data_IF_684912915471
#
_entry.id   IF_684912915471
#
_cell.length_a   1.000
_cell.length_b   1.000
_cell.length_c   1.000
_cell.angle_alpha   90.00
_cell.angle_beta   90.00
_cell.angle_gamma   90.00
#
_symmetry.space_group_name_H-M   'P 1'
#
loop_
_entity.id
_entity.type
_entity.pdbx_description
1 polymer ?
#
# COMPACT_ATOMS: atom_id res chain seq x y z
N UNK A 1 -51.69 32.68 31.46
CA UNK A 1 -52.93 33.53 30.74
C UNK A 1 -52.71 33.97 29.47
N UNK A 2 -53.24 32.73 28.58
CA UNK A 2 -54.20 32.92 27.12
C UNK A 2 -55.24 34.03 27.64
N UNK A 3 -55.70 34.31 25.95
CA UNK A 3 -55.42 34.10 24.72
C UNK A 3 -55.90 34.83 23.74
N UNK A 4 -55.39 34.51 22.37
CA UNK A 4 -56.27 35.22 21.31
C UNK A 4 -55.30 34.44 20.15
N UNK A 5 -55.87 33.51 18.96
CA UNK A 5 -57.07 34.05 17.91
C UNK A 5 -56.61 34.32 17.07
N UNK A 6 -56.22 34.04 15.47
CA UNK A 6 -56.54 32.96 14.95
C UNK A 6 -56.24 33.12 13.36
N UNK A 7 -56.29 32.35 12.81
CA UNK A 7 -56.14 32.75 10.93
C UNK A 7 -55.80 31.55 10.16
N UNK A 8 -56.95 30.96 9.50
CA UNK A 8 -56.53 29.54 8.41
C UNK A 8 -56.16 30.19 7.03
N UNK A 9 -55.17 29.79 6.47
CA UNK A 9 -55.43 29.51 5.10
C UNK A 9 -55.27 28.15 4.72
N UNK A 10 -55.90 27.37 3.90
CA UNK A 10 -55.83 25.97 2.60
C UNK A 10 -55.15 26.85 1.35
N UNK A 11 -54.39 26.27 0.76
CA UNK A 11 -54.41 26.39 -0.57
C UNK A 11 -53.31 24.69 -1.45
N UNK A 12 -55.08 23.93 -1.68
CA UNK A 12 -54.41 23.30 -2.70
C UNK A 12 -54.14 23.19 -3.93
N UNK A 13 -53.02 22.52 -4.52
CA UNK A 13 -52.47 22.74 -5.54
C UNK A 13 -52.17 21.40 -6.47
N UNK A 14 -52.54 21.15 -7.07
CA UNK A 14 -52.98 19.81 -8.47
C UNK A 14 -51.46 20.12 -9.23
N UNK A 15 -50.93 19.13 -9.66
CA UNK A 15 -50.09 18.78 -10.67
C UNK A 15 -50.04 17.94 -10.86
N UNK A 16 -49.72 16.92 -12.52
CA UNK A 16 -50.04 16.02 -12.93
C UNK A 16 -49.54 14.85 -12.87
N UNK A 17 -50.20 13.72 -12.90
CA UNK A 17 -50.16 12.25 -13.42
C UNK A 17 -49.58 12.01 -14.38
N UNK A 18 -48.48 11.62 -15.01
CA UNK A 18 -47.64 11.53 -15.75
C UNK A 18 -48.09 9.83 -16.66
N UNK A 19 -48.67 9.20 -17.82
CA UNK A 19 -48.87 8.13 -18.00
C UNK A 19 -47.51 7.95 -19.01
N UNK A 20 -47.57 6.26 -18.67
CA UNK A 20 -45.70 5.74 -19.43
C UNK A 20 -46.45 5.01 -19.45
N UNK A 21 -47.05 4.38 -21.10
CA UNK A 21 -47.41 3.57 -21.62
C UNK A 21 -46.06 3.00 -22.65
N UNK A 22 -45.45 2.65 -22.29
CA UNK A 22 -43.84 1.95 -23.38
C UNK A 22 -44.50 0.77 -23.97
N UNK A 23 -44.86 1.41 -25.27
CA UNK A 23 -45.16 0.13 -26.40
C UNK A 23 -43.53 -0.90 -26.21
N UNK A 24 -43.19 -2.15 -26.10
CA UNK A 24 -42.39 -3.22 -26.74
C UNK A 24 -42.32 -3.97 -27.60
N UNK A 25 -42.61 -3.56 -28.85
CA UNK A 25 -42.16 -4.79 -29.88
C UNK A 25 -41.39 -4.67 -30.55
N UNK A 26 -40.55 -5.94 -31.03
CA UNK A 26 -40.04 -6.45 -32.32
C UNK A 26 -38.49 -5.82 -31.97
N UNK A 27 -37.54 -6.73 -31.71
CA UNK A 27 -36.29 -7.17 -31.92
C UNK A 27 -35.98 -8.71 -32.35
N UNK A 28 -34.87 -8.77 -33.41
CA UNK A 28 -35.15 -10.24 -34.38
C UNK A 28 -34.13 -11.27 -33.50
N UNK A 29 -34.87 -12.77 -33.50
CA UNK A 29 -33.85 -13.99 -33.62
C UNK A 29 -33.27 -14.40 -33.67
N UNK A 30 -31.95 -14.52 -33.21
CA UNK A 30 -30.42 -15.13 -33.08
C UNK A 30 -30.61 -16.68 -32.94
N UNK A 31 -30.76 -17.26 -34.18
CA UNK A 31 -30.12 -18.66 -34.64
C UNK A 31 -29.17 -19.44 -33.99
N UNK A 32 -29.35 -20.34 -32.74
CA UNK A 32 -28.66 -21.13 -31.69
C UNK A 32 -27.94 -22.21 -32.59
N UNK A 33 -26.89 -22.30 -33.38
CA UNK A 33 -26.56 -23.28 -34.32
C UNK A 33 -25.24 -23.11 -34.78
N UNK A 34 -24.09 -22.93 -34.05
CA UNK A 34 -22.75 -22.54 -34.74
C UNK A 34 -21.37 -22.71 -32.78
N UNK A 35 -22.07 -23.80 -32.47
CA UNK A 35 -21.04 -24.30 -31.25
C UNK A 35 -20.50 -25.38 -31.46
N UNK A 36 -19.54 -26.09 -32.04
CA UNK A 36 -18.84 -27.15 -32.05
C UNK A 36 -17.32 -26.81 -31.44
N UNK A 37 -17.40 -27.60 -30.61
CA UNK A 37 -15.88 -27.53 -29.73
C UNK A 37 -15.05 -28.55 -30.33
N UNK A 38 -13.87 -28.25 -30.28
CA UNK A 38 -12.93 -29.55 -30.81
C UNK A 38 -12.13 -29.37 -29.47
N UNK A 39 -12.50 -30.83 -28.76
CA UNK A 39 -11.77 -31.59 -27.65
C UNK A 39 -10.29 -31.16 -28.23
N UNK A 40 -9.14 -30.87 -27.05
CA UNK A 40 -7.68 -31.52 -26.88
C UNK A 40 -7.25 -31.44 -25.65
N UNK A 41 -6.60 -33.02 -25.82
CA UNK A 41 -5.92 -33.87 -24.80
C UNK A 41 -4.74 -32.77 -24.06
N UNK A 42 -4.99 -32.96 -22.81
CA UNK A 42 -3.75 -32.40 -21.58
C UNK A 42 -3.43 -33.40 -21.27
N UNK A 43 -2.10 -33.94 -21.59
CA UNK A 43 -1.28 -34.77 -20.88
C UNK A 43 -0.82 -34.24 -19.73
N UNK A 44 -0.71 -34.83 -18.63
CA UNK A 44 -0.53 -35.15 -17.17
C UNK A 44 1.09 -34.52 -17.14
N UNK A 45 1.64 -33.19 -16.57
CA UNK A 45 2.92 -33.40 -15.92
C UNK A 45 3.11 -34.43 -14.11
N UNK A 46 4.36 -34.83 -14.12
CA UNK A 46 4.85 -35.67 -13.25
C UNK A 46 4.65 -34.86 -12.12
N UNK A 47 4.81 -35.24 -11.13
CA UNK A 47 4.84 -35.02 -9.44
C UNK A 47 6.76 -35.10 -9.17
N UNK A 48 7.32 -34.36 -9.18
CA UNK A 48 8.61 -33.37 -8.47
C UNK A 48 8.50 -33.15 -7.40
N UNK A 49 9.07 -33.68 -6.36
CA UNK A 49 8.95 -33.65 -4.75
C UNK A 49 10.20 -32.59 -4.09
N UNK A 50 9.58 -31.82 -3.76
CA UNK A 50 10.08 -30.43 -3.00
C UNK A 50 10.92 -31.16 -1.59
N UNK A 51 12.31 -31.25 -1.73
CA UNK A 51 13.06 -31.27 -0.84
C UNK A 51 13.13 -30.49 0.28
N UNK A 52 12.77 -30.71 1.60
CA UNK A 52 12.51 -29.52 2.54
C UNK A 52 13.55 -29.04 3.07
N UNK A 53 13.50 -27.14 3.04
CA UNK A 53 14.74 -26.56 3.21
C UNK A 53 13.87 -26.08 4.83
N UNK A 54 14.00 -26.54 5.81
CA UNK A 54 13.61 -25.93 7.29
C UNK A 54 15.00 -24.84 7.64
N UNK A 55 13.96 -23.53 8.09
CA UNK A 55 15.07 -22.50 8.66
C UNK A 55 14.11 -21.90 9.96
N UNK A 56 14.16 -22.40 11.35
CA UNK A 56 13.96 -21.91 12.24
C UNK A 56 13.98 -20.50 12.03
N UNK A 57 12.22 -19.53 12.27
CA UNK A 57 12.78 -18.15 12.59
C UNK A 57 12.25 -17.91 14.35
N UNK A 58 13.37 -17.83 14.91
CA UNK A 58 12.97 -17.59 16.30
C UNK A 58 12.71 -15.81 15.95
N UNK A 59 12.64 -14.77 16.65
CA UNK A 59 12.33 -13.86 16.80
C UNK A 59 13.34 -12.76 16.81
N UNK A 60 13.60 -12.33 15.73
CA UNK A 60 14.87 -11.32 15.44
C UNK A 60 15.10 -9.88 16.10
N UNK A 61 15.76 -9.67 17.53
CA UNK A 61 15.70 -8.28 18.00
C UNK A 61 16.59 -7.79 17.39
N UNK A 62 16.61 -6.27 17.40
CA UNK A 62 16.89 -5.49 16.57
C UNK A 62 18.52 -5.47 16.46
N UNK A 63 19.31 -5.74 17.65
CA UNK A 63 20.58 -6.32 17.81
C UNK A 63 21.35 -7.39 16.53
N UNK A 64 20.13 -8.33 16.54
CA UNK A 64 20.79 -9.52 15.28
C UNK A 64 20.64 -9.06 14.02
N UNK A 65 20.06 -8.49 13.53
CA UNK A 65 20.14 -7.89 11.95
C UNK A 65 21.05 -6.93 12.15
N UNK A 66 21.54 -6.12 13.02
CA UNK A 66 22.89 -5.74 13.12
C UNK A 66 23.98 -6.15 13.58
N UNK A 67 23.92 -7.92 14.33
CA UNK A 67 24.91 -9.25 14.19
C UNK A 67 24.71 -9.57 12.93
N UNK A 68 23.47 -10.06 11.78
CA UNK A 68 23.46 -10.59 10.88
C UNK A 68 24.18 -9.93 9.60
N UNK A 69 23.86 -8.34 9.43
CA UNK A 69 24.92 -7.25 8.74
C UNK A 69 26.74 -7.49 9.17
N UNK A 70 27.06 -7.63 10.45
CA UNK A 70 28.09 -7.73 10.79
C UNK A 70 28.71 -9.33 10.81
N UNK A 71 28.14 -10.42 10.42
CA UNK A 71 28.14 -11.31 10.21
C UNK A 71 28.42 -11.42 8.38
N UNK A 72 27.76 -10.76 7.71
CA UNK A 72 27.67 -10.67 6.00
C UNK A 72 28.61 -9.99 5.65
N UNK A 73 28.64 -8.50 6.31
CA UNK A 73 30.30 -7.27 5.98
C UNK A 73 31.59 -7.48 6.20
N UNK A 74 31.35 -8.20 7.71
CA UNK A 74 32.73 -7.89 8.35
C UNK A 74 33.26 -9.47 8.53
N UNK A 75 33.23 -10.42 8.13
CA UNK A 75 33.83 -11.39 8.76
C UNK A 75 32.89 -12.00 10.19
N UNK A 76 32.33 -12.82 10.79
CA UNK A 76 31.88 -13.15 11.99
C UNK A 76 33.24 -13.83 12.23
N UNK A 77 32.69 -14.13 13.81
CA UNK A 77 34.21 -14.65 14.76
C UNK A 77 34.62 -15.77 13.83
N UNK A 78 36.27 -15.79 13.80
CA UNK A 78 36.77 -16.90 14.52
C UNK A 78 36.44 -18.34 15.31
N UNK A 79 35.68 -19.55 14.42
CA UNK A 79 35.51 -20.33 15.43
C UNK A 79 36.76 -20.92 15.88
N UNK A 80 37.19 -21.16 17.32
CA UNK A 80 38.43 -21.47 17.74
C UNK A 80 38.86 -22.67 17.60
N UNK A 81 39.80 -22.75 17.08
CA UNK A 81 40.72 -23.96 16.99
C UNK A 81 42.27 -23.53 17.96
N UNK A 82 42.36 -24.17 18.91
CA UNK A 82 43.59 -24.80 19.59
C UNK A 82 44.88 -24.40 19.13
N UNK A 83 45.39 -23.33 20.22
CA UNK A 83 46.79 -23.17 20.20
C UNK A 83 48.22 -23.43 19.50
N UNK A 84 48.81 -22.50 19.21
CA UNK A 84 50.09 -22.03 18.23
C UNK A 84 51.21 -23.21 17.84
N UNK A 85 51.19 -23.36 16.68
CA UNK A 85 52.65 -23.51 16.04
C UNK A 85 52.93 -22.65 14.74
N UNK A 86 54.17 -22.00 15.81
CA UNK A 86 55.17 -21.29 14.89
C UNK A 86 55.13 -21.58 13.65
N UNK A 87 55.20 -21.12 12.51
CA UNK A 87 55.77 -20.99 11.04
C UNK A 87 56.12 -20.03 10.59
N UNK A 88 57.60 -19.28 10.28
CA UNK A 88 57.97 -18.21 9.82
C UNK A 88 57.24 -18.00 8.24
N UNK A 89 57.70 -16.76 7.94
CA UNK A 89 56.99 -16.19 6.32
C UNK A 89 56.06 -16.45 5.62
N UNK A 90 55.50 -15.61 5.25
CA UNK A 90 54.10 -15.11 4.85
C UNK A 90 53.72 -13.54 4.40
N UNK A 91 54.40 -13.51 3.08
CA UNK A 91 54.12 -11.64 3.24
C UNK A 91 52.65 -11.22 3.37
N UNK A 92 53.14 -10.19 3.73
CA UNK A 92 52.38 -9.29 3.75
C UNK A 92 51.34 -9.04 3.05
N UNK A 93 50.33 -9.53 3.45
CA UNK A 93 48.63 -9.19 2.44
C UNK A 93 48.26 -7.37 2.54
N UNK A 94 48.90 -7.24 1.12
CA UNK A 94 48.86 -5.98 1.12
C UNK A 94 47.33 -5.38 1.29
N UNK A 95 47.35 -4.79 2.35
CA UNK A 95 46.02 -3.65 2.94
C UNK A 95 44.82 -3.26 1.67
N UNK A 96 43.88 -3.85 1.15
CA UNK A 96 43.66 -3.97 -0.37
C UNK A 96 43.13 -2.53 -0.36
N UNK A 97 43.29 -1.88 -1.12
CA UNK A 97 43.28 -0.54 -2.13
C UNK A 97 42.07 -0.97 -2.46
N UNK A 98 41.04 -0.67 -1.53
CA UNK A 98 39.18 -1.03 -2.37
C UNK A 98 39.39 0.34 -3.39
N UNK A 99 38.90 0.03 -4.48
CA UNK A 99 38.97 0.75 -5.67
C UNK A 99 37.97 1.91 -5.53
N UNK A 100 38.01 2.82 -6.08
CA UNK A 100 36.49 4.03 -6.31
C UNK A 100 35.58 3.29 -6.61
N UNK A 101 35.74 2.31 -7.78
CA UNK A 101 34.61 1.57 -7.66
C UNK A 101 33.81 0.39 -6.77
N UNK A 102 34.87 0.00 -5.97
CA UNK A 102 34.60 -0.68 -4.90
C UNK A 102 33.51 0.09 -4.17
N UNK A 103 34.14 1.08 -3.42
CA UNK A 103 33.47 1.86 -2.76
C UNK A 103 32.23 2.53 -3.44
N UNK A 104 32.03 2.73 -4.01
CA UNK A 104 30.66 2.77 -4.93
C UNK A 104 29.78 2.06 -5.12
N UNK A 105 29.96 0.46 -5.39
CA UNK A 105 29.12 -0.38 -5.34
C UNK A 105 29.21 -0.52 -3.59
N UNK A 106 29.46 -0.43 -2.93
CA UNK A 106 29.44 -0.65 -1.26
C UNK A 106 28.47 0.26 -0.88
N UNK A 107 28.66 1.57 -1.66
CA UNK A 107 27.49 2.87 -1.34
C UNK A 107 26.39 2.39 -1.68
N UNK A 108 26.10 1.81 -2.78
CA UNK A 108 24.89 1.60 -3.50
C UNK A 108 24.33 0.46 -2.76
N UNK A 109 25.12 -0.89 -2.24
CA UNK A 109 24.25 -1.52 -1.25
C UNK A 109 23.96 -1.02 -0.09
N UNK A 110 24.40 -0.01 0.40
CA UNK A 110 24.03 0.27 1.69
C UNK A 110 23.26 0.99 1.46
N UNK A 111 22.71 2.39 0.51
CA UNK A 111 21.42 2.70 0.32
C UNK A 111 19.94 2.03 0.04
N UNK A 112 19.91 0.90 -0.88
CA UNK A 112 19.75 -0.25 -0.79
C UNK A 112 18.62 -0.54 0.69
N UNK A 113 19.87 -1.26 1.26
CA UNK A 113 19.80 -1.61 2.45
C UNK A 113 18.83 -0.44 3.27
N UNK A 114 19.10 0.88 3.55
CA UNK A 114 18.51 1.86 3.92
C UNK A 114 17.36 2.09 3.96
N UNK A 115 17.27 1.99 2.12
CA UNK A 115 15.52 2.20 1.64
C UNK A 115 14.57 1.29 2.54
N UNK A 116 15.17 0.42 2.46
CA UNK A 116 14.42 -1.06 3.10
C UNK A 116 13.72 -0.40 4.87
N UNK A 117 15.20 -0.20 5.55
CA UNK A 117 15.17 0.06 6.81
C UNK A 117 14.57 1.08 7.21
N UNK A 118 14.56 2.42 6.57
CA UNK A 118 13.76 3.66 7.02
C UNK A 118 12.54 3.38 6.36
N UNK A 119 11.78 2.43 5.64
CA UNK A 119 10.74 2.22 5.17
C UNK A 119 9.58 3.34 6.19
N UNK A 120 9.60 2.62 7.28
CA UNK A 120 8.55 2.71 8.37
C UNK A 120 9.08 4.49 8.69
N UNK A 121 9.87 4.89 8.87
CA UNK A 121 10.16 6.16 9.10
C UNK A 121 9.71 7.51 8.21
N UNK A 122 9.81 7.12 6.57
CA UNK A 122 9.33 7.35 5.59
C UNK A 122 7.98 7.77 5.70
N UNK A 123 7.12 6.45 5.86
CA UNK A 123 5.85 6.17 6.19
C UNK A 123 5.43 7.11 7.47
N UNK A 124 5.94 7.15 8.52
CA UNK A 124 5.24 8.20 9.68
C UNK A 124 5.95 10.20 8.92
N UNK A 125 6.86 10.07 8.33
CA UNK A 125 7.02 11.37 7.55
C UNK A 125 6.30 11.57 6.78
N UNK A 126 5.56 10.69 5.95
CA UNK A 126 4.52 11.32 4.84
C UNK A 126 2.85 11.42 5.67
N UNK A 127 2.74 11.28 6.23
CA UNK A 127 1.80 11.28 7.43
C UNK A 127 1.96 12.84 8.25
N UNK A 128 3.14 12.92 8.69
CA UNK A 128 3.49 14.45 9.32
C UNK A 128 3.28 15.56 8.67
N UNK A 129 3.94 15.18 7.10
CA UNK A 129 4.41 16.18 6.40
C UNK A 129 2.42 16.80 5.45
N UNK A 130 1.71 15.49 5.25
CA UNK A 130 0.57 15.64 4.72
C UNK A 130 -0.25 15.33 5.73
N UNK A 131 -0.48 15.21 6.58
CA UNK A 131 -1.61 14.87 7.84
C UNK A 131 -1.21 15.78 9.59
N UNK A 132 -1.80 14.32 10.34
CA UNK A 132 -1.44 14.47 11.13
C UNK A 132 -1.09 12.96 12.34
N UNK A 133 0.54 13.17 12.04
CA UNK A 133 1.29 11.71 12.78
C UNK A 133 0.90 11.67 14.25
N UNK A 134 1.10 10.29 14.22
CA UNK A 134 1.12 9.81 16.11
C UNK A 134 2.46 10.21 16.65
N UNK A 135 2.51 10.58 17.94
CA UNK A 135 3.61 10.92 18.56
C UNK A 135 4.07 9.50 18.87
N UNK A 136 2.96 8.14 19.03
CA UNK A 136 3.58 6.73 19.40
C UNK A 136 4.30 5.92 18.55
N UNK A 137 3.85 7.02 17.20
CA UNK A 137 4.31 5.58 16.22
C UNK A 137 5.42 6.63 15.32
N UNK A 138 5.71 7.67 15.84
CA UNK A 138 7.22 8.75 15.37
C UNK A 138 7.90 7.71 16.30
N UNK A 139 7.84 7.51 17.83
CA UNK A 139 8.34 7.26 18.90
C UNK A 139 9.12 5.87 18.23
N UNK A 140 8.39 4.76 17.70
CA UNK A 140 8.11 3.52 17.37
C UNK A 140 9.50 3.29 16.41
N UNK A 141 9.94 4.42 15.72
CA UNK A 141 10.81 4.28 14.59
C UNK A 141 12.35 4.54 15.22
N UNK A 142 12.16 5.20 16.40
CA UNK A 142 13.51 4.92 16.95
C UNK A 142 14.72 3.95 16.89
N UNK A 143 14.21 2.46 16.63
CA UNK A 143 15.22 1.83 16.66
C UNK A 143 15.79 1.50 15.26
N UNK A 144 14.76 2.12 14.22
CA UNK A 144 15.43 1.65 13.19
C UNK A 144 16.51 3.23 12.97
N UNK A 145 16.06 4.05 12.80
CA UNK A 145 17.00 5.51 12.91
C UNK A 145 18.85 4.74 13.32
N UNK A 146 18.54 4.38 14.91
CA UNK A 146 19.80 3.96 15.24
C UNK A 146 20.73 3.05 14.53
N UNK A 147 19.29 1.56 14.09
CA UNK A 147 20.09 0.93 13.27
C UNK A 147 20.92 1.35 11.98
N UNK A 148 20.00 2.46 11.59
CA UNK A 148 20.69 3.03 10.38
C UNK A 148 22.10 4.14 10.86
N UNK A 149 22.03 4.44 11.72
CA UNK A 149 23.38 5.60 12.37
C UNK A 149 24.43 4.46 12.55
N UNK A 150 24.22 3.36 13.23
CA UNK A 150 25.16 2.20 13.44
C UNK A 150 25.89 2.09 12.09
N UNK A 151 24.76 1.50 10.95
CA UNK A 151 25.34 1.02 9.68
C UNK A 151 26.08 2.39 8.67
N UNK A 152 26.00 3.50 8.92
CA UNK A 152 26.16 4.61 8.48
C UNK A 152 27.77 4.51 9.21
N UNK A 153 27.96 4.92 10.64
CA UNK A 153 29.18 4.68 11.38
C UNK A 153 30.25 3.74 10.90
N UNK A 154 29.93 2.56 10.53
CA UNK A 154 31.00 1.36 10.02
C UNK A 154 31.13 2.03 8.77
N UNK A 155 31.01 2.93 7.94
CA UNK A 155 31.13 2.71 6.68
C UNK A 155 31.58 4.48 6.51
N UNK A 156 31.76 5.13 7.89
CA UNK A 156 32.63 6.52 7.84
C UNK A 156 31.79 7.46 7.28
N UNK A 157 30.40 7.67 7.04
CA UNK A 157 29.59 8.22 6.58
C UNK A 157 29.56 9.75 7.76
N UNK A 158 30.29 10.20 7.95
CA UNK A 158 30.15 11.10 9.37
C UNK A 158 28.42 12.11 9.28
N UNK A 159 28.28 12.52 8.04
CA UNK A 159 27.93 13.49 8.10
C UNK A 159 26.32 12.95 8.27
N UNK A 160 26.08 11.78 7.73
CA UNK A 160 25.01 11.32 7.72
C UNK A 160 24.76 10.71 9.29
N UNK A 161 25.70 10.26 10.43
CA UNK A 161 25.51 9.98 11.79
C UNK A 161 25.57 11.14 12.52
N UNK A 162 25.90 12.68 12.06
CA UNK A 162 25.87 13.64 12.62
C UNK A 162 24.04 14.13 12.47
N UNK A 163 23.64 13.74 11.29
CA UNK A 163 21.80 14.46 11.05
C UNK A 163 21.23 13.50 11.22
N UNK A 164 21.46 12.14 11.40
CA UNK A 164 20.73 11.23 12.15
C UNK A 164 20.37 11.26 13.89
N UNK A 165 21.51 11.82 14.26
CA UNK A 165 21.88 12.16 15.20
C UNK A 165 20.87 13.33 15.93
N UNK A 166 20.96 14.23 15.15
CA UNK A 166 20.37 15.80 14.89
C UNK A 166 18.67 15.42 15.18
N UNK A 167 18.50 14.55 14.11
CA UNK A 167 17.05 14.07 13.76
C UNK A 167 16.42 13.15 14.83
N UNK A 168 17.00 12.31 15.50
CA UNK A 168 16.77 11.13 16.74
C UNK A 168 16.00 12.39 17.78
N UNK A 169 17.28 13.50 18.49
CA UNK A 169 16.61 14.23 19.51
C UNK A 169 15.86 15.11 19.25
N UNK A 170 15.36 15.52 17.31
CA UNK A 170 14.15 16.19 17.62
C UNK A 170 13.34 15.37 17.50
N UNK A 171 13.02 14.25 17.21
CA UNK A 171 11.83 12.98 17.60
C UNK A 171 11.51 13.01 19.25
N UNK A 172 12.57 12.47 20.08
CA UNK A 172 12.30 12.96 21.38
C UNK A 172 12.21 13.92 21.72
N UNK A 173 12.38 15.47 21.37
CA UNK A 173 11.30 16.55 21.88
C UNK A 173 10.11 16.45 21.77
N UNK A 174 9.76 15.97 20.51
CA UNK A 174 8.31 16.22 19.94
C UNK A 174 7.21 15.52 20.05
N UNK A 175 7.71 14.05 20.75
CA UNK A 175 6.99 13.05 21.29
C UNK A 175 7.00 13.09 22.72
N UNK A 176 7.99 13.78 23.87
CA UNK A 176 7.71 13.94 25.03
C UNK A 176 6.53 13.99 25.93
N UNK A 177 6.16 13.28 26.63
CA UNK A 177 4.65 13.17 26.84
C UNK A 177 3.71 13.65 26.16
N UNK A 178 3.46 14.03 25.33
CA UNK A 178 2.66 14.68 24.28
C UNK A 178 1.26 13.94 23.80
N UNK A 179 0.12 14.82 23.42
CA UNK A 179 -0.69 13.82 22.84
C UNK A 179 -0.42 13.47 21.49
N UNK A 180 -0.09 14.65 21.11
CA UNK A 180 -0.14 15.68 20.00
C UNK A 180 1.26 16.59 19.44
N UNK A 181 1.83 15.89 18.45
CA UNK A 181 3.05 17.10 17.63
C UNK A 181 2.40 18.49 17.63
N UNK A 182 3.29 19.65 17.63
CA UNK A 182 3.00 20.84 17.72
C UNK A 182 3.32 21.01 16.19
N UNK A 183 2.73 22.22 15.93
CA UNK A 183 3.33 22.71 14.33
C UNK A 183 5.03 23.37 14.05
N UNK A 184 5.28 23.43 15.30
CA UNK A 184 6.56 24.06 15.56
C UNK A 184 7.20 22.64 15.68
N UNK A 185 7.06 21.75 16.44
CA UNK A 185 8.02 20.17 16.31
C UNK A 185 7.54 19.60 14.69
N UNK A 186 6.81 19.98 14.11
CA UNK A 186 6.54 19.74 12.80
C UNK A 186 7.54 19.76 11.95
N UNK A 187 7.34 21.27 12.20
CA UNK A 187 8.54 22.25 10.61
C UNK A 187 9.96 21.81 11.23
N UNK A 188 10.30 21.84 12.50
CA UNK A 188 11.54 21.46 12.66
C UNK A 188 11.89 19.71 12.48
N UNK A 189 10.91 19.32 12.45
CA UNK A 189 10.92 17.66 12.12
C UNK A 189 11.68 17.50 10.62
N UNK A 190 10.25 18.16 9.62
CA UNK A 190 11.18 18.39 8.56
C UNK A 190 12.36 18.72 8.04
N UNK A 191 12.17 19.81 8.38
CA UNK A 191 13.89 20.59 8.19
C UNK A 191 14.91 19.87 8.62
N UNK A 192 14.94 19.08 9.72
CA UNK A 192 16.19 18.01 9.78
C UNK A 192 15.75 16.76 9.45
N UNK A 193 14.56 16.15 8.68
CA UNK A 193 14.41 15.75 7.78
C UNK A 193 14.83 15.68 6.14
N UNK A 194 14.46 16.41 5.70
CA UNK A 194 15.68 17.43 4.81
C UNK A 194 16.60 17.03 4.36
N UNK A 195 17.48 17.03 5.69
CA UNK A 195 18.67 16.88 5.37
C UNK A 195 19.23 15.69 5.70
N UNK A 196 18.54 14.64 5.83
CA UNK A 196 18.69 13.09 5.52
C UNK A 196 18.36 12.79 3.96
N UNK A 197 17.25 13.24 3.41
CA UNK A 197 17.15 13.34 1.93
C UNK A 197 18.22 14.17 1.19
N UNK A 198 18.68 15.21 1.37
CA UNK A 198 19.67 15.70 0.80
C UNK A 198 20.77 14.59 0.78
N UNK A 199 21.68 13.85 1.82
CA UNK A 199 22.52 12.83 2.10
C UNK A 199 22.07 11.25 0.95
N UNK A 200 21.30 11.32 1.29
CA UNK A 200 20.72 9.67 1.09
C UNK A 200 19.17 10.31 0.03
N UNK A 201 18.77 10.23 -0.64
CA UNK A 201 17.39 10.90 -1.28
C UNK A 201 17.02 9.73 -1.72
N UNK A 202 17.20 8.67 -2.06
CA UNK A 202 16.53 7.30 -2.70
C UNK A 202 15.70 6.97 -0.81
N UNK A 203 16.71 6.92 0.24
CA UNK A 203 16.24 6.27 1.52
C UNK A 203 14.60 7.64 2.20
N UNK A 204 14.75 8.69 2.04
CA UNK A 204 14.04 9.84 2.56
C UNK A 204 13.14 10.47 1.82
N UNK A 205 13.48 10.65 0.28
CA UNK A 205 12.59 11.38 -0.55
C UNK A 205 10.78 11.38 -0.34
N UNK A 206 10.26 11.89 0.10
CA UNK A 206 8.84 11.57 0.39
C UNK A 206 7.62 11.88 -0.53
N UNK A 207 8.60 12.81 -1.41
CA UNK A 207 7.85 13.57 -2.75
C UNK A 207 7.41 12.43 -3.91
N UNK A 208 8.59 11.75 -4.32
CA UNK A 208 8.78 10.40 -5.06
C UNK A 208 8.01 9.27 -4.56
N UNK A 209 7.80 9.09 -3.29
CA UNK A 209 7.24 8.01 -2.30
C UNK A 209 5.63 8.14 -2.47
N UNK A 210 5.32 9.41 -2.39
CA UNK A 210 4.09 9.81 -2.58
C UNK A 210 3.47 10.07 -4.06
N UNK A 211 4.24 10.52 -5.10
CA UNK A 211 4.00 10.49 -6.21
C UNK A 211 3.79 8.95 -6.47
N UNK A 212 4.56 8.24 -6.09
CA UNK A 212 4.04 6.84 -6.89
C UNK A 212 3.33 5.80 -6.17
N UNK A 213 2.67 5.87 -4.71
CA UNK A 213 1.49 6.13 -4.15
C UNK A 213 0.13 6.22 -4.77
N UNK A 214 0.04 6.87 -4.78
CA UNK A 214 -1.04 8.48 -5.22
C UNK A 214 -1.77 7.92 -6.22
N UNK A 215 -1.16 7.20 -7.36
CA UNK A 215 -2.05 7.15 -8.78
C UNK A 215 -2.69 5.96 -8.39
N UNK A 216 -2.03 4.66 -7.93
CA UNK A 216 -2.27 3.80 -7.69
C UNK A 216 -3.71 3.32 -6.84
N UNK A 217 -3.71 4.17 -5.72
CA UNK A 217 -4.78 5.00 -4.81
C UNK A 217 -6.01 5.18 -5.31
N UNK A 218 -5.61 6.14 -6.09
CA UNK A 218 -6.73 6.78 -7.02
C UNK A 218 -7.31 6.00 -8.12
N UNK A 219 -6.46 5.02 -8.57
CA UNK A 219 -6.97 4.45 -9.52
C UNK A 219 -7.64 3.29 -9.56
N UNK A 220 -7.38 2.91 -7.66
CA UNK A 220 -8.49 1.22 -6.90
C UNK A 220 -9.39 1.81 -6.63
N UNK A 221 -9.54 3.52 -6.12
CA UNK A 221 -10.62 4.32 -5.81
C UNK A 221 -11.83 4.42 -7.05
N UNK A 222 -10.94 4.78 -7.88
CA UNK A 222 -11.61 5.06 -9.35
C UNK A 222 -12.30 3.54 -9.76
N UNK A 223 -12.03 2.03 -9.42
CA UNK A 223 -12.86 1.22 -10.27
C UNK A 223 -13.29 0.41 -9.02
N UNK A 224 -14.07 0.93 -7.91
CA UNK A 224 -14.49 0.56 -6.71
C UNK A 224 -16.26 1.22 -7.55
N UNK A 225 -15.96 2.16 -8.34
CA UNK A 225 -17.44 2.87 -8.54
C UNK A 225 -18.11 2.54 -10.18
N UNK A 226 -19.27 2.27 -10.07
CA UNK A 226 -20.06 1.46 -11.14
C UNK A 226 -19.94 2.56 -11.92
N UNK A 227 -19.47 1.61 -13.05
CA UNK A 227 -19.73 2.42 -14.37
C UNK A 227 -18.75 3.72 -14.91
N UNK A 228 -16.97 3.37 -14.05
CA UNK A 228 -15.99 4.12 -14.12
C UNK A 228 -14.90 2.49 -14.70
N UNK A 229 -14.85 2.85 -15.84
CA UNK A 229 -14.01 1.85 -16.85
C UNK A 229 -12.63 2.47 -17.24
N UNK A 230 -11.43 1.87 -17.47
CA UNK A 230 -10.10 2.08 -17.85
C UNK A 230 -10.21 3.69 -18.36
N UNK A 231 -11.05 3.51 -19.63
CA UNK A 231 -11.55 4.64 -20.74
C UNK A 231 -11.72 6.10 -19.97
N UNK A 232 -12.05 6.05 -18.98
CA UNK A 232 -12.85 7.31 -17.84
C UNK A 232 -11.73 7.32 -16.96
N UNK A 233 -10.53 6.28 -16.60
CA UNK A 233 -9.83 6.84 -15.87
C UNK A 233 -8.38 7.20 -16.68
N UNK A 234 -8.36 7.15 -17.73
CA UNK A 234 -7.01 7.09 -19.07
C UNK A 234 -7.53 8.49 -19.05
N UNK A 235 -8.77 8.91 -19.54
CA UNK A 235 -9.29 10.55 -19.20
C UNK A 235 -9.06 11.61 -18.24
N UNK A 236 -9.31 10.83 -17.36
CA UNK A 236 -9.34 11.46 -16.35
C UNK A 236 -7.58 11.89 -15.55
N UNK A 237 -6.98 10.89 -15.76
CA UNK A 237 -5.40 11.36 -15.86
C UNK A 237 -4.62 12.04 -16.60
N UNK A 238 -5.25 11.59 -18.30
CA UNK A 238 -4.48 12.56 -19.05
C UNK A 238 -5.35 14.61 -18.91
N UNK A 239 -6.19 14.55 -18.25
CA UNK A 239 -6.19 15.95 -17.39
C UNK A 239 -5.68 16.21 -16.11
N UNK A 240 -4.68 15.32 -15.37
CA UNK A 240 -4.04 15.80 -14.48
C UNK A 240 -4.64 15.50 -13.05
N UNK A 241 -6.18 14.55 -13.48
CA UNK A 241 -6.84 13.82 -12.04
C UNK A 241 -6.44 12.70 -11.75
N UNK A 242 -5.10 12.19 -11.50
CA UNK A 242 -4.09 11.38 -11.10
C UNK A 242 -3.87 11.62 -9.33
N UNK A 243 -4.14 12.67 -8.82
CA UNK A 243 -3.65 13.23 -7.38
C UNK A 243 -4.95 13.14 -6.30
N UNK A 244 -4.61 12.93 -5.36
CA UNK A 244 -5.87 12.80 -3.91
C UNK A 244 -6.64 14.08 -4.24
N UNK A 245 -5.25 15.14 -3.74
CA UNK A 245 -5.48 16.30 -4.03
C UNK A 245 -5.99 17.14 -4.68
N UNK A 246 -6.28 16.62 -6.29
CA UNK A 246 -6.91 17.32 -7.13
C UNK A 246 -8.31 16.86 -7.29
N UNK A 247 -8.34 15.51 -7.27
CA UNK A 247 -9.87 15.16 -7.37
C UNK A 247 -10.83 15.39 -5.58
N UNK A 248 -9.99 16.21 -4.75
CA UNK A 248 -10.75 16.45 -3.74
C UNK A 248 -11.15 17.88 -3.88
N UNK A 249 -10.52 18.33 -5.05
CA UNK A 249 -10.86 20.10 -4.95
C UNK A 249 -12.02 19.93 -5.92
N UNK A 250 -12.00 19.28 -6.93
CA UNK A 250 -12.76 19.22 -8.20
C UNK A 250 -14.32 18.90 -8.54
N UNK A 251 -15.04 19.60 -8.20
CA UNK A 251 -16.49 19.69 -8.68
C UNK A 251 -16.89 18.58 -9.48
N UNK A 252 -18.04 18.06 -9.30
CA UNK A 252 -18.77 17.00 -10.34
C UNK A 252 -18.91 17.81 -11.54
N UNK A 253 -19.42 19.14 -11.28
CA UNK A 253 -19.64 19.92 -12.57
C UNK A 253 -18.65 20.42 -13.27
N UNK A 254 -17.05 20.34 -12.81
CA UNK A 254 -15.71 20.29 -13.50
C UNK A 254 -15.75 19.21 -13.97
N UNK A 255 -16.10 17.78 -13.09
CA UNK A 255 -15.51 16.66 -14.18
C UNK A 255 -17.12 16.12 -14.90
N UNK A 256 -17.85 16.63 -15.46
CA UNK A 256 -18.80 16.98 -16.59
C UNK A 256 -18.37 17.30 -17.65
N UNK A 257 -17.52 18.87 -17.22
CA UNK A 257 -17.25 19.74 -18.18
C UNK A 257 -15.79 19.32 -18.69
N UNK A 258 -14.65 19.03 -18.08
CA UNK A 258 -13.23 18.87 -18.64
C UNK A 258 -12.96 17.31 -19.25
N UNK A 259 -13.53 16.48 -18.61
CA UNK A 259 -13.68 14.77 -18.93
C UNK A 259 -14.54 14.05 -19.33
N UNK A 260 -15.83 14.76 -19.53
CA UNK A 260 -17.25 14.50 -20.76
C UNK A 260 -17.48 13.50 -19.85
N UNK A 261 -18.03 13.69 -18.38
CA UNK A 261 -18.57 12.39 -17.72
C UNK A 261 -19.81 12.26 -17.92
N UNK A 262 -21.02 10.93 -17.32
CA UNK A 262 -22.16 11.32 -17.15
C UNK A 262 -22.05 12.17 -15.21
N UNK A 263 -23.45 13.04 -15.15
CA UNK A 263 -23.24 13.25 -14.03
C UNK A 263 -23.72 12.59 -13.00
N UNK A 264 -23.99 11.31 -13.03
CA UNK A 264 -24.41 10.55 -12.31
C UNK A 264 -22.98 9.94 -11.49
N UNK A 265 -21.98 9.05 -12.77
CA UNK A 265 -20.90 8.80 -12.59
C UNK A 265 -19.66 10.01 -12.24
N UNK A 266 -20.07 11.36 -12.28
CA UNK A 266 -19.11 12.34 -11.94
C UNK A 266 -19.44 12.63 -10.11
N UNK A 267 -20.56 12.66 -9.98
CA UNK A 267 -20.94 12.88 -8.50
C UNK A 267 -20.77 11.60 -7.75
N UNK A 268 -20.71 10.27 -8.24
CA UNK A 268 -20.38 8.70 -7.69
C UNK A 268 -18.65 9.04 -7.20
N UNK A 269 -17.90 9.42 -8.17
CA UNK A 269 -16.47 10.16 -8.41
C UNK A 269 -16.37 10.76 -6.72
N UNK A 270 -16.70 11.88 -6.76
CA UNK A 270 -16.42 12.93 -5.92
C UNK A 270 -17.24 12.94 -4.34
N UNK A 271 -18.22 11.98 -4.62
CA UNK A 271 -18.42 10.71 -3.30
C UNK A 271 -17.23 9.98 -2.67
N UNK A 272 -16.56 9.41 -3.69
CA UNK A 272 -16.25 8.31 -3.21
C UNK A 272 -14.83 8.70 -2.78
N UNK A 273 -14.63 10.10 -2.67
CA UNK A 273 -13.23 10.38 -2.88
C UNK A 273 -13.24 11.32 -1.41
N UNK A 274 -14.30 11.73 -1.25
CA UNK A 274 -14.91 12.49 -0.06
C UNK A 274 -15.06 11.18 1.43
N UNK A 275 -15.41 10.54 0.78
CA UNK A 275 -15.96 9.59 1.67
C UNK A 275 -13.81 8.66 2.05
N UNK A 276 -13.28 8.12 1.19
CA UNK A 276 -12.28 7.44 1.47
C UNK A 276 -11.48 9.12 2.39
N UNK A 277 -11.70 9.96 1.98
CA UNK A 277 -10.76 11.24 2.61
C UNK A 277 -11.35 11.58 4.34
N UNK A 278 -12.70 11.04 4.44
CA UNK A 278 -13.26 11.16 5.59
C UNK A 278 -13.34 9.80 6.72
N UNK A 279 -12.81 8.52 6.07
CA UNK A 279 -12.52 7.53 6.63
C UNK A 279 -10.86 7.19 6.43
N UNK A 280 -10.15 7.39 5.67
CA UNK A 280 -8.47 7.76 5.51
C UNK A 280 -8.28 8.90 6.49
N UNK A 281 -8.34 8.71 7.58
CA UNK A 281 -7.30 10.02 8.29
C UNK A 281 -6.28 10.20 7.69
N UNK A 282 -5.20 9.52 7.31
CA UNK A 282 -4.16 9.45 6.37
C UNK A 282 -4.20 9.12 4.87
N UNK A 283 -3.97 9.92 3.89
CA UNK A 283 -4.72 10.20 2.24
C UNK A 283 -3.35 9.33 1.89
N UNK A 284 -2.37 9.00 2.17
CA UNK A 284 -1.34 8.25 1.61
C UNK A 284 -0.85 7.12 2.33
N UNK A 285 -0.44 7.31 3.51
CA UNK A 285 -0.12 6.30 3.81
C UNK A 285 -1.18 5.79 5.26
N UNK A 286 -0.88 4.29 6.25
CA UNK A 286 -1.51 4.23 7.28
C UNK A 286 -1.24 5.08 9.03
N UNK A 287 -1.98 5.47 9.38
CA UNK A 287 -1.29 5.96 10.95
C UNK A 287 -1.68 4.88 11.79
N UNK A 288 -2.23 4.16 12.14
CA UNK A 288 -1.80 2.39 12.44
C UNK A 288 -1.76 1.51 11.54
N UNK A 289 -0.92 1.07 11.20
CA UNK A 289 -0.40 -0.12 10.41
C UNK A 289 -1.11 -1.51 11.30
N UNK A 290 -1.01 -1.45 12.18
CA UNK A 290 -1.37 -2.74 13.54
C UNK A 290 -3.14 -2.49 12.66
N UNK A 291 -3.81 -1.74 12.72
CA UNK A 291 -4.95 -1.87 12.70
C UNK A 291 -5.04 -2.04 10.95
N UNK A 292 -4.85 -1.48 10.02
CA UNK A 292 -4.94 -1.20 8.92
C UNK A 292 -4.27 -2.89 8.01
N UNK A 293 -3.26 -3.34 9.04
CA UNK A 293 -3.14 -5.38 8.68
C UNK A 293 -4.68 -6.12 9.24
N UNK A 294 -5.46 -5.91 10.27
CA UNK A 294 -5.90 -6.37 10.38
C UNK A 294 -6.93 -6.16 10.01
N UNK A 295 -7.57 -4.85 8.66
CA UNK A 295 -8.56 -4.50 8.11
C UNK A 295 -8.15 -5.63 6.63
N UNK A 296 -7.05 -5.72 6.39
CA UNK A 296 -6.36 -6.12 5.53
C UNK A 296 -6.64 -7.92 5.32
N UNK A 297 -6.49 -8.43 6.54
CA UNK A 297 -6.71 -9.32 6.90
C UNK A 297 -8.13 -9.83 6.33
N UNK A 298 -8.94 -9.14 7.18
CA UNK A 298 -10.54 -9.01 6.52
C UNK A 298 -11.04 -9.28 5.70
N UNK A 299 -10.39 -8.32 4.89
CA UNK A 299 -10.45 -8.45 3.32
C UNK A 299 -9.90 -9.54 2.58
N UNK A 300 -9.05 -10.40 2.98
CA UNK A 300 -8.90 -11.38 2.44
C UNK A 300 -9.70 -12.42 2.63
N UNK A 301 -9.66 -12.43 4.31
CA UNK A 301 -10.68 -13.29 4.30
C UNK A 301 -12.43 -13.27 3.64
N UNK A 302 -13.10 -11.89 3.50
CA UNK A 302 -13.84 -11.77 2.40
C UNK A 302 -13.65 -12.55 0.78
N UNK A 303 -12.22 -12.58 0.49
CA UNK A 303 -12.25 -12.34 -1.08
C UNK A 303 -12.24 -13.91 -1.40
N UNK A 304 -11.64 -14.71 -0.25
CA UNK A 304 -11.76 -16.42 -0.05
C UNK A 304 -12.78 -17.04 -0.03
N UNK A 305 -14.46 -16.43 0.79
CA UNK A 305 -15.15 -16.32 1.00
C UNK A 305 -16.02 -16.16 -0.76
N UNK A 306 -16.06 -15.07 -1.14
CA UNK A 306 -16.43 -15.10 -2.60
C UNK A 306 -15.75 -15.48 -3.65
N UNK A 307 -14.71 -15.78 -3.65
CA UNK A 307 -14.13 -17.28 -4.20
C UNK A 307 -14.75 -17.85 -4.30
N UNK A 308 -15.15 -18.83 -3.25
CA UNK A 308 -15.69 -19.53 -3.20
C UNK A 308 -17.32 -20.17 -3.82
N UNK A 309 -17.71 -19.47 -3.34
CA UNK A 309 -19.46 -18.84 -3.67
C UNK A 309 -19.08 -18.91 -5.00
N UNK A 310 -18.30 -18.10 -5.63
CA UNK A 310 -18.32 -17.96 -7.00
C UNK A 310 -18.16 -19.45 -8.09
N UNK A 311 -17.31 -20.15 -7.52
CA UNK A 311 -16.48 -21.38 -7.66
C UNK A 311 -18.07 -22.18 -7.98
N UNK A 312 -18.60 -22.56 -6.53
CA UNK A 312 -19.99 -23.13 -6.73
C UNK A 312 -21.00 -22.36 -7.44
N UNK A 313 -20.77 -21.91 -7.64
CA UNK A 313 -22.04 -20.85 -9.00
C UNK A 313 -21.59 -20.89 -10.02
N UNK A 314 -20.26 -21.43 -10.51
CA UNK A 314 -19.79 -21.48 -11.98
C UNK A 314 -20.09 -23.26 -12.33
N UNK A 315 -20.59 -24.35 -10.98
CA UNK A 315 -21.37 -25.29 -11.30
C UNK A 315 -22.32 -25.32 -12.12
N UNK A 316 -23.03 -24.54 -11.33
CA UNK A 316 -24.80 -24.40 -12.06
C UNK A 316 -25.23 -23.48 -13.76
N UNK A 317 -25.81 -23.69 -13.98
CA UNK A 317 -25.94 -23.92 -15.65
C UNK A 317 -27.42 -22.70 -15.52
N UNK A 318 -28.05 -22.51 -14.45
CA UNK A 318 -29.54 -21.94 -14.73
C UNK A 318 -29.17 -20.54 -14.74
N UNK A 319 -30.13 -19.87 -15.40
CA UNK A 319 -30.37 -17.78 -15.26
C UNK A 319 -29.74 -17.40 -14.16
N UNK A 320 -30.27 -17.79 -12.96
CA UNK A 320 -30.01 -17.09 -11.98
C UNK A 320 -28.34 -17.75 -11.55
N UNK A 321 -27.96 -18.57 -11.47
CA UNK A 321 -26.64 -19.14 -11.45
C UNK A 321 -25.71 -17.94 -11.91
N UNK A 322 -26.05 -17.52 -13.67
CA UNK A 322 -25.39 -16.60 -14.54
C UNK A 322 -25.29 -15.22 -14.20
N UNK A 323 -26.48 -14.94 -13.56
CA UNK A 323 -26.44 -13.62 -12.87
C UNK A 323 -25.89 -13.26 -11.47
N UNK A 324 -25.53 -14.30 -10.53
CA UNK A 324 -24.53 -14.64 -9.28
C UNK A 324 -23.38 -14.98 -9.74
N UNK A 325 -22.90 -15.65 -10.36
CA UNK A 325 -21.56 -15.00 -11.04
C UNK A 325 -20.95 -14.14 -11.74
N UNK A 326 -21.76 -13.51 -12.40
CA UNK A 326 -21.40 -11.83 -12.89
C UNK A 326 -21.03 -10.87 -11.45
N UNK A 327 -22.23 -11.12 -10.90
CA UNK A 327 -22.23 -10.65 -9.06
C UNK A 327 -20.77 -10.41 -8.83
N UNK A 328 -20.66 -11.92 -8.18
CA UNK A 328 -19.59 -12.14 -7.46
C UNK A 328 -18.24 -12.03 -8.04
N UNK A 329 -17.86 -11.80 -9.66
CA UNK A 329 -17.18 -11.47 -10.18
C UNK A 329 -16.81 -10.08 -9.99
N UNK A 330 -17.67 -9.21 -10.35
CA UNK A 330 -17.52 -7.55 -9.24
C UNK A 330 -17.66 -7.59 -8.04
N UNK A 331 -18.03 -8.13 -7.32
CA UNK A 331 -17.59 -8.20 -6.26
C UNK A 331 -16.17 -8.65 -5.10
N UNK A 332 -15.55 -9.62 -5.86
CA UNK A 332 -14.28 -9.92 -5.88
C UNK A 332 -13.58 -8.89 -6.33
N UNK A 333 -13.42 -8.60 -7.56
CA UNK A 333 -12.78 -7.34 -8.23
C UNK A 333 -12.90 -5.95 -7.24
N UNK A 334 -13.92 -5.76 -6.46
CA UNK A 334 -14.20 -4.42 -5.67
C UNK A 334 -13.69 -4.93 -4.30
N UNK A 335 -13.56 -5.78 -3.74
CA UNK A 335 -13.00 -6.50 -2.57
C UNK A 335 -11.04 -6.24 -3.09
N UNK A 336 -10.76 -6.65 -3.97
CA UNK A 336 -9.20 -6.68 -4.74
C UNK A 336 -8.68 -5.33 -4.94
N UNK A 337 -9.56 -4.32 -5.43
CA UNK A 337 -9.44 -2.90 -5.29
C UNK A 337 -9.39 -2.36 -3.53
N UNK A 338 -10.00 -3.18 -2.94
CA UNK A 338 -9.88 -2.37 -1.53
C UNK A 338 -8.57 -2.84 -0.98
N UNK A 339 -8.41 -4.04 -1.32
CA UNK A 339 -6.80 -4.77 -0.87
C UNK A 339 -5.59 -3.83 -1.44
N UNK A 340 -5.82 -3.28 -2.53
CA UNK A 340 -4.77 -2.78 -3.61
C UNK A 340 -4.79 -1.34 -2.69
N UNK A 341 -5.32 -0.61 -2.04
CA UNK A 341 -4.99 0.31 -1.49
C UNK A 341 -4.78 0.35 0.08
N UNK A 342 -5.16 -0.76 0.71
CA UNK A 342 -4.54 -0.90 1.74
C UNK A 342 -3.38 -1.55 1.70
N UNK A 343 -2.70 -2.32 0.87
CA UNK A 343 -1.11 -2.74 0.68
C UNK A 343 -0.63 -1.09 0.20
N UNK A 344 -1.21 -0.73 -0.82
CA UNK A 344 -0.34 0.82 -1.01
C UNK A 344 -0.11 1.35 0.00
N UNK A 345 -1.12 1.75 1.08
CA UNK A 345 -1.43 2.42 1.96
C UNK A 345 -0.32 1.98 3.21
N UNK A 346 -0.08 0.63 3.19
CA UNK A 346 1.29 -0.03 4.53
C UNK A 346 2.62 -0.13 3.64
N UNK A 347 2.73 0.78 2.51
CA UNK A 347 4.02 0.71 1.48
C UNK A 347 4.35 -0.37 1.00
N UNK A 348 3.05 -1.55 1.14
CA UNK A 348 3.82 -3.02 0.31
C UNK A 348 3.38 -3.06 -1.34
N UNK A 349 3.86 -1.79 -1.91
CA UNK A 349 3.86 -1.29 -3.47
C UNK A 349 4.46 -2.51 -3.84
N UNK A 350 5.65 -3.76 -3.86
CA UNK A 350 6.36 -4.76 -5.01
C UNK A 350 5.34 -5.60 -4.37
N UNK A 351 4.37 -5.99 -3.57
CA UNK A 351 4.02 -7.19 -2.94
C UNK A 351 2.80 -6.94 -4.33
N UNK A 352 2.07 -5.93 -3.85
CA UNK A 352 1.17 -5.74 -4.98
C UNK A 352 1.43 -6.14 -6.61
N UNK A 353 2.41 -5.41 -6.94
CA UNK A 353 3.08 -5.87 -8.07
C UNK A 353 3.18 -7.04 -8.29
N UNK A 354 3.58 -7.72 -7.57
CA UNK A 354 3.93 -9.71 -7.77
C UNK A 354 2.21 -10.08 -8.28
N UNK A 355 1.71 -9.66 -7.06
CA UNK A 355 -0.33 -10.29 -6.77
C UNK A 355 -0.69 -10.12 -8.17
N UNK A 356 -0.72 -8.94 -8.83
CA UNK A 356 -1.22 -8.54 -9.64
C UNK A 356 -0.93 -9.22 -11.39
N UNK A 357 0.27 -9.61 -11.28
CA UNK A 357 0.24 -10.55 -12.25
C UNK A 357 -0.14 -12.72 -11.86
N UNK A 358 -0.22 -12.96 -10.82
CA UNK A 358 -0.98 -13.93 -10.29
C UNK A 358 -2.52 -14.07 -10.91
N UNK A 359 -2.93 -15.36 -11.61
CA UNK A 359 -4.03 -15.63 -11.54
C UNK A 359 -4.82 -15.77 -10.51
N UNK A 360 -6.24 -15.51 -10.58
CA UNK A 360 -6.83 -15.44 -9.04
C UNK A 360 -6.71 -16.33 -8.04
N UNK A 361 -6.69 -17.34 -8.17
CA UNK A 361 -6.84 -18.14 -6.67
C UNK A 361 -5.41 -18.21 -6.70
N UNK A 362 -4.20 -18.16 -7.29
CA UNK A 362 -2.89 -18.10 -6.35
C UNK A 362 -2.86 -16.49 -5.70
N UNK A 363 -3.12 -15.91 -6.20
CA UNK A 363 -2.88 -14.65 -5.76
C UNK A 363 -3.81 -14.53 -4.65
N UNK A 364 -4.60 -15.21 -4.10
CA UNK A 364 -5.32 -15.37 -2.49
C UNK A 364 -4.62 -16.34 -2.02
N UNK A 365 -3.80 -17.42 -2.28
CA UNK A 365 -3.05 -18.34 -1.53
C UNK A 365 -1.66 -17.47 -1.08
N UNK A 366 -1.45 -16.36 -2.26
CA UNK A 366 -0.26 -14.98 -2.16
C UNK A 366 -0.32 -14.51 -0.24
N UNK A 367 -1.88 -13.73 -0.91
CA UNK A 367 -2.52 -12.75 0.08
C UNK A 367 -2.57 -13.33 1.60
N UNK A 368 -2.88 -14.34 1.93
CA UNK A 368 -3.67 -15.54 3.20
C UNK A 368 -2.12 -15.54 3.41
N UNK A 369 -0.52 -16.38 2.56
CA UNK A 369 0.58 -16.39 3.50
C UNK A 369 0.82 -14.80 3.75
N UNK A 370 0.94 -13.54 2.91
CA UNK A 370 1.60 -12.85 3.46
C UNK A 370 0.65 -11.72 4.70
N UNK A 371 -0.15 -12.00 5.01
CA UNK A 371 -1.47 -11.63 6.18
C UNK A 371 -0.79 -12.12 7.60
N UNK A 372 -0.64 -13.80 6.94
CA UNK A 372 0.22 -14.80 8.29
C UNK A 372 0.96 -14.64 8.40
N UNK A 373 2.52 -13.84 7.64
CA UNK A 373 3.49 -13.79 8.03
C UNK A 373 3.88 -12.56 8.65
N UNK A 374 2.90 -11.44 8.59
CA UNK A 374 2.82 -10.38 9.25
C UNK A 374 3.39 -10.58 10.88
N UNK A 375 3.90 -9.98 11.39
CA UNK A 375 4.01 -10.29 12.98
C UNK A 375 3.12 -9.77 13.79
N UNK A 376 2.50 -10.04 14.48
CA UNK A 376 1.46 -9.89 15.30
C UNK A 376 1.66 -8.91 16.39
N UNK A 377 1.35 -7.60 16.44
CA UNK A 377 1.49 -6.78 17.54
C UNK A 377 1.11 -7.62 18.89
N UNK A 378 1.56 -8.12 19.72
CA UNK A 378 1.86 -9.16 20.64
C UNK A 378 0.90 -7.73 21.24
N UNK A 379 -0.36 -8.00 21.86
CA UNK A 379 -0.97 -6.74 22.77
C UNK A 379 -0.91 -6.53 24.08
#
# INVERSE_FOLDING_TARGET
MAPGSAGAALLSSVGPSIDLSVDLSVGPSIDPSMLAEPSSMLAEPSSLTAAEFDFPVEAIEGDEISASFNRLFLGGPEVGLAEPVATEGKPAAAVGISTAEDLAAVRDVFNDIAVVHVSQVRDVMLELRFGDADPAWLESTKPALRSLRAMAEQMELIELCGALDTFCVAVDGAVANRARISDEDKADLLTRYQALSDLIPQAFELDAERDRREPIIVEALLYQIDGVEKPIIDRLFAVGLNRLDALLRVNHDDLVAMAGLRPEVAASIVEQFRTYRATADAAVSTRDPAAERRSLGDLVIMLSILQDDFVRASDDWSADARARKRSLRKEREQTFQRIRVSLVRLGDRDQLSKLERLPFNERITALERYVANQPTARA
#
